data_IF_223144026343
#
_entry.id   IF_223144026343
#
_cell.length_a   1.000
_cell.length_b   1.000
_cell.length_c   1.000
_cell.angle_alpha   90.00
_cell.angle_beta   90.00
_cell.angle_gamma   90.00
#
_symmetry.space_group_name_H-M   'P 1'
#
loop_
_entity.id
_entity.type
_entity.pdbx_description
1 polymer ?
#
# COMPACT_ATOMS: atom_id res chain seq x y z
N UNK A 1 15.65 15.83 -17.75
CA UNK A 1 16.00 15.68 -16.48
C UNK A 1 14.82 14.31 -15.82
N UNK A 2 15.33 13.54 -15.09
CA UNK A 2 14.13 12.39 -14.43
C UNK A 2 13.82 13.16 -13.37
N UNK A 3 12.84 12.68 -13.45
CA UNK A 3 11.56 13.31 -12.15
C UNK A 3 10.70 11.92 -11.55
N UNK A 4 11.24 11.14 -12.34
CA UNK A 4 10.53 9.43 -11.26
C UNK A 4 11.69 8.69 -11.19
N UNK A 5 11.51 8.12 -10.06
CA UNK A 5 12.67 6.91 -9.70
C UNK A 5 11.32 5.32 -9.53
N UNK A 6 12.26 4.75 -9.28
CA UNK A 6 11.35 3.00 -9.03
C UNK A 6 12.51 2.71 -7.87
N UNK A 7 11.52 1.97 -7.00
CA UNK A 7 11.76 1.16 -5.36
C UNK A 7 11.02 0.02 -5.57
N UNK A 8 11.92 -0.64 -4.59
CA UNK A 8 11.26 -2.11 -4.35
C UNK A 8 11.26 -2.07 -2.96
N UNK A 9 10.48 -2.30 -2.07
CA UNK A 9 9.91 -2.86 -0.51
C UNK A 9 10.63 -3.52 0.12
N UNK A 10 11.87 -3.64 1.01
CA UNK A 10 12.26 -4.68 1.61
C UNK A 10 11.12 -5.91 2.26
N UNK A 11 9.88 -5.54 2.42
CA UNK A 11 9.34 -6.73 2.89
C UNK A 11 7.97 -6.29 1.36
N UNK A 12 7.18 -5.17 1.65
CA UNK A 12 5.84 -5.01 0.85
C UNK A 12 4.91 -5.37 1.91
N UNK A 13 3.69 -4.18 0.72
CA UNK A 13 2.59 -4.11 1.04
C UNK A 13 1.88 -5.36 0.68
N UNK A 14 1.02 -5.72 1.78
CA UNK A 14 -0.30 -6.60 1.38
C UNK A 14 -1.53 -5.95 1.44
N UNK A 15 -2.06 -6.17 0.62
CA UNK A 15 -3.81 -5.72 0.24
C UNK A 15 -5.18 -6.48 0.89
N UNK A 16 -5.94 -5.92 0.85
CA UNK A 16 -6.95 -6.61 1.44
C UNK A 16 -7.66 -8.09 0.56
N UNK A 17 -6.71 -8.28 -0.95
CA UNK A 17 -7.07 -9.45 -1.37
C UNK A 17 -6.10 -10.40 -1.28
N UNK A 18 -4.98 -10.36 -0.61
CA UNK A 18 -3.95 -10.83 -0.34
C UNK A 18 -2.91 -10.62 -0.99
N UNK A 19 -2.77 -9.74 -1.92
CA UNK A 19 -1.58 -9.39 -2.88
C UNK A 19 -0.73 -8.83 -2.54
N UNK A 20 0.98 -9.18 -2.65
CA UNK A 20 1.96 -8.46 -2.27
C UNK A 20 2.54 -7.38 -3.41
N UNK A 21 2.48 -5.89 -3.32
CA UNK A 21 3.03 -5.38 -3.84
C UNK A 21 4.09 -4.48 -2.87
N UNK A 22 5.39 -5.12 -4.01
CA UNK A 22 6.75 -4.64 -3.58
C UNK A 22 7.38 -3.50 -4.60
N UNK A 23 7.08 -3.39 -5.46
CA UNK A 23 7.56 -2.33 -6.81
C UNK A 23 7.18 -1.20 -7.14
N UNK A 24 7.80 -0.14 -6.72
CA UNK A 24 6.89 1.12 -6.94
C UNK A 24 7.44 2.24 -7.74
N UNK A 25 6.80 3.13 -7.55
CA UNK A 25 7.19 4.34 -8.60
C UNK A 25 6.62 5.96 -7.75
N UNK A 26 8.27 6.16 -7.09
CA UNK A 26 8.60 7.86 -6.80
C UNK A 26 8.49 8.77 -7.66
N UNK A 27 7.93 10.20 -7.10
CA UNK A 27 8.49 11.32 -7.93
C UNK A 27 9.16 12.36 -6.92
N UNK A 28 9.73 12.87 -7.53
CA UNK A 28 10.34 14.63 -7.13
C UNK A 28 8.97 14.66 -6.21
N UNK A 29 9.25 15.71 -5.12
CA UNK A 29 8.55 16.42 -4.69
C UNK A 29 8.17 17.90 -4.96
N UNK A 30 7.47 18.49 -5.25
CA UNK A 30 7.01 19.95 -5.32
C UNK A 30 6.90 20.49 -4.10
N UNK A 31 7.25 21.83 -3.77
CA UNK A 31 7.11 22.76 -2.17
C UNK A 31 5.26 22.85 -2.19
N UNK A 32 4.53 22.25 -3.28
CA UNK A 32 3.13 22.32 -2.95
C UNK A 32 2.87 20.61 -1.64
N UNK A 33 3.55 19.67 -2.19
CA UNK A 33 3.39 18.21 -1.77
C UNK A 33 4.05 18.40 -0.21
N UNK A 34 5.34 19.04 -0.24
CA UNK A 34 5.38 19.89 1.34
C UNK A 34 4.93 20.57 2.14
N UNK A 35 4.08 21.59 1.47
CA UNK A 35 3.58 22.75 2.70
C UNK A 35 2.05 22.22 2.42
N UNK A 36 1.30 21.57 1.72
CA UNK A 36 0.21 21.38 2.01
C UNK A 36 -0.94 20.24 2.97
N UNK A 37 -0.02 19.63 3.74
CA UNK A 37 -0.42 18.34 4.44
C UNK A 37 0.04 19.36 5.82
N UNK A 38 0.59 20.18 6.10
CA UNK A 38 1.04 21.25 7.01
C UNK A 38 -0.56 22.06 7.86
N UNK A 39 -1.55 22.25 6.80
CA UNK A 39 -2.87 22.56 6.45
C UNK A 39 -3.99 21.73 6.38
N UNK A 40 -3.56 20.66 7.17
CA UNK A 40 -4.31 19.40 7.78
C UNK A 40 -4.52 19.67 8.91
N UNK A 41 -6.16 19.54 9.59
CA UNK A 41 -5.96 20.09 11.25
C UNK A 41 -5.95 18.33 12.06
N UNK A 42 -5.09 17.47 11.77
CA UNK A 42 -5.04 16.45 12.10
C UNK A 42 -3.31 16.57 12.46
N UNK A 43 -2.60 17.84 11.58
CA UNK A 43 -1.28 17.50 11.56
C UNK A 43 -1.13 18.69 12.90
N UNK A 44 -0.15 18.30 13.57
CA UNK A 44 0.14 19.29 15.14
C UNK A 44 1.45 20.14 14.94
N UNK A 45 2.63 20.20 13.33
CA UNK A 45 3.15 20.91 13.27
C UNK A 45 4.36 20.43 12.37
N UNK A 46 5.31 20.95 12.12
CA UNK A 46 6.14 20.80 11.24
C UNK A 46 6.95 18.92 11.58
N UNK A 47 7.22 18.47 13.06
CA UNK A 47 7.44 17.59 13.84
C UNK A 47 6.28 16.41 13.40
N UNK A 48 5.53 16.31 13.41
CA UNK A 48 4.04 15.44 13.41
C UNK A 48 4.47 14.31 12.60
N UNK A 49 4.85 12.96 12.46
CA UNK A 49 4.97 12.03 12.32
C UNK A 49 3.97 11.69 10.85
N UNK A 50 3.23 12.13 11.24
CA UNK A 50 1.65 11.97 10.23
C UNK A 50 1.80 13.12 9.25
N UNK A 51 3.05 13.49 9.17
CA UNK A 51 3.49 14.78 7.80
C UNK A 51 3.77 13.84 7.11
N UNK A 52 4.72 12.56 7.44
CA UNK A 52 5.64 12.02 6.38
C UNK A 52 4.47 11.10 5.96
N UNK A 53 3.81 10.61 6.57
CA UNK A 53 2.76 9.82 6.23
C UNK A 53 1.77 10.87 5.00
N UNK A 54 1.64 11.73 5.04
CA UNK A 54 0.84 12.48 3.88
C UNK A 54 1.60 13.02 2.70
N UNK A 55 2.91 13.30 2.88
CA UNK A 55 3.97 13.64 1.81
C UNK A 55 4.28 12.21 0.98
N UNK A 56 4.36 11.48 1.58
CA UNK A 56 4.79 10.10 1.37
C UNK A 56 3.41 9.56 0.02
N UNK A 57 2.44 9.81 0.34
CA UNK A 57 1.17 9.15 0.21
C UNK A 57 1.08 10.14 -0.88
N UNK A 58 1.10 11.53 -1.47
CA UNK A 58 1.39 11.97 -2.51
C UNK A 58 2.65 11.93 -3.54
N UNK A 59 3.62 11.40 -3.10
CA UNK A 59 5.04 11.15 -3.74
C UNK A 59 5.22 9.83 -4.30
N UNK A 60 4.39 8.87 -3.55
CA UNK A 60 4.39 7.17 -4.27
C UNK A 60 3.53 7.39 -5.36
N UNK A 61 3.64 7.48 -6.57
CA UNK A 61 2.74 7.08 -7.71
C UNK A 61 2.00 6.06 -8.22
N UNK A 62 2.75 4.80 -7.74
CA UNK A 62 2.42 3.37 -7.90
C UNK A 62 2.92 2.47 -7.07
N UNK A 63 2.23 1.82 -6.69
CA UNK A 63 2.96 0.63 -5.66
C UNK A 63 2.06 -1.07 -6.15
N UNK A 64 3.23 -1.61 -6.92
CA UNK A 64 2.33 -3.04 -7.77
C UNK A 64 1.33 -2.46 -8.77
N UNK A 65 0.37 -3.00 -8.55
CA UNK A 65 -0.95 -2.69 -8.97
C UNK A 65 -1.78 -1.58 -8.62
N UNK A 66 -1.04 -0.69 -7.58
CA UNK A 66 -1.56 0.13 -6.65
C UNK A 66 -1.57 1.29 -7.35
N UNK A 67 -2.32 1.63 -8.61
CA UNK A 67 -2.05 3.15 -9.16
C UNK A 67 -2.77 4.35 -8.38
N UNK A 68 -3.29 4.65 -7.53
CA UNK A 68 -3.64 5.43 -6.28
C UNK A 68 -3.35 5.22 -5.18
N UNK A 69 -2.34 5.60 -4.19
CA UNK A 69 -1.76 5.51 -3.04
C UNK A 69 -2.61 6.65 -2.13
N UNK A 70 -2.91 6.06 -1.38
CA UNK A 70 -4.12 6.52 -0.05
C UNK A 70 -2.89 6.54 1.14
N UNK A 71 -3.89 7.49 2.42
CA UNK A 71 -2.66 7.27 3.49
C UNK A 71 -2.74 5.68 4.20
N UNK A 72 -3.74 5.22 4.26
CA UNK A 72 -4.22 4.07 4.50
C UNK A 72 -2.92 2.90 3.85
N UNK A 73 -2.71 2.79 2.66
CA UNK A 73 -1.58 2.02 1.86
C UNK A 73 0.09 2.46 3.07
N UNK A 74 0.11 3.88 3.02
CA UNK A 74 1.41 4.33 3.57
C UNK A 74 1.20 4.01 5.37
N UNK A 75 0.62 4.04 6.00
CA UNK A 75 -0.13 3.47 7.42
C UNK A 75 0.44 2.06 7.50
N UNK A 76 -0.56 0.95 6.62
CA UNK A 76 -0.03 -0.40 6.31
C UNK A 76 1.42 -1.06 5.89
N UNK A 77 2.55 -0.07 5.63
CA UNK A 77 3.83 -0.51 5.26
C UNK A 77 4.40 -1.09 6.81
N UNK A 78 4.98 -2.00 6.66
CA UNK A 78 5.96 -2.80 7.50
C UNK A 78 7.03 -1.36 8.15
N UNK A 79 7.64 -1.21 9.39
CA UNK A 79 8.33 0.01 9.48
C UNK A 79 9.43 -0.57 8.98
N UNK A 80 10.43 -1.65 8.31
CA UNK A 80 11.41 -1.63 7.80
C UNK A 80 10.69 -0.84 6.04
N UNK A 81 9.69 -1.24 5.71
CA UNK A 81 9.30 -0.52 4.50
C UNK A 81 9.04 0.87 4.74
N UNK A 82 8.57 1.35 5.59
CA UNK A 82 7.78 3.00 5.56
C UNK A 82 9.38 3.74 5.90
N UNK A 83 10.23 3.15 7.25
CA UNK A 83 12.16 3.70 7.06
C UNK A 83 12.53 3.97 5.73
N UNK A 84 12.42 2.80 4.93
CA UNK A 84 13.20 2.64 3.52
C UNK A 84 12.18 3.78 2.33
N UNK A 85 10.93 3.93 3.04
CA UNK A 85 10.81 5.36 1.76
C UNK A 85 11.22 6.63 2.69
N UNK A 86 11.24 6.88 3.66
CA UNK A 86 11.82 8.49 4.32
C UNK A 86 12.90 8.58 3.56
N UNK A 87 13.64 7.41 3.91
CA UNK A 87 15.45 7.19 3.19
C UNK A 87 15.31 7.41 2.08
N UNK A 88 14.87 6.83 0.97
CA UNK A 88 14.58 6.92 -0.57
C UNK A 88 13.97 8.16 -0.94
N UNK A 89 12.85 8.94 0.01
CA UNK A 89 12.22 10.45 -0.09
C UNK A 89 13.45 11.55 0.00
N UNK A 90 14.09 11.07 0.91
CA UNK A 90 15.22 12.25 1.23
C UNK A 90 16.16 12.19 0.25
N UNK A 91 16.99 11.14 0.00
CA UNK A 91 17.77 11.14 -1.49
C UNK A 91 17.56 11.35 -2.51
N UNK A 92 16.14 11.31 -3.19
CA UNK A 92 15.70 11.71 -4.40
C UNK A 92 15.78 13.05 -4.20
N UNK A 93 15.21 13.99 -3.07
CA UNK A 93 14.61 15.35 -3.19
C UNK A 93 16.25 15.86 -2.94
N UNK A 94 17.00 16.15 -1.41
CA UNK A 94 17.90 16.52 -1.26
C UNK A 94 19.32 15.62 -1.63
N UNK A 95 19.61 14.65 -1.39
CA UNK A 95 21.09 13.99 -1.79
C UNK A 95 21.26 14.38 -3.19
N UNK A 96 22.69 13.51 -3.37
CA UNK A 96 23.01 13.60 -4.45
C UNK A 96 23.23 12.30 -5.51
N UNK A 97 23.93 12.07 -6.19
CA UNK A 97 23.96 10.68 -6.90
C UNK A 97 24.90 9.52 -6.41
N UNK A 98 25.54 9.53 -5.72
CA UNK A 98 26.63 8.44 -5.20
C UNK A 98 25.82 8.29 -3.84
N UNK A 99 25.01 8.92 -3.50
CA UNK A 99 23.94 8.42 -1.88
C UNK A 99 22.61 7.70 -2.22
N UNK A 100 22.33 8.41 -4.03
CA UNK A 100 21.51 7.44 -4.94
C UNK A 100 21.67 6.12 -4.80
N UNK A 101 23.11 5.73 -5.90
CA UNK A 101 23.61 4.59 -6.04
C UNK A 101 23.75 3.54 -4.64
N UNK A 102 24.44 3.99 -4.04
CA UNK A 102 24.34 3.30 -2.69
C UNK A 102 23.17 2.44 -2.05
N UNK A 103 22.02 3.75 -2.35
CA UNK A 103 20.51 3.45 -1.57
C UNK A 103 20.66 2.15 -2.40
N UNK A 104 20.52 2.72 -4.25
CA UNK A 104 19.93 0.78 -4.75
C UNK A 104 20.75 -0.13 -4.92
N UNK A 105 22.23 0.06 -4.33
CA UNK A 105 22.82 -1.16 -4.50
C UNK A 105 22.50 -2.05 -3.06
N UNK A 106 21.85 -1.21 -1.78
CA UNK A 106 21.74 -1.76 -0.81
C UNK A 106 20.42 -2.38 -1.09
N UNK A 107 19.42 -2.14 -1.77
CA UNK A 107 18.00 -2.75 -2.05
C UNK A 107 18.40 -4.00 -2.74
N UNK A 108 19.47 -4.01 -3.47
CA UNK A 108 19.80 -5.02 -4.48
C UNK A 108 20.48 -6.48 -3.43
N UNK A 109 21.15 -5.90 -3.05
CA UNK A 109 21.38 -6.63 -1.71
C UNK A 109 20.54 -7.23 -0.87
N UNK A 110 19.26 -6.47 -0.27
CA UNK A 110 18.52 -7.03 0.62
C UNK A 110 17.78 -7.68 0.00
N UNK A 111 17.30 -7.43 -1.81
CA UNK A 111 16.70 -8.60 -2.43
C UNK A 111 16.82 -10.02 -2.67
N UNK A 112 18.35 -10.02 -2.88
CA UNK A 112 18.93 -11.78 -2.53
C UNK A 112 18.57 -12.13 -1.28
N UNK A 113 18.93 -11.41 -0.34
CA UNK A 113 18.54 -12.16 1.28
C UNK A 113 17.37 -12.50 1.37
N UNK A 114 15.95 -11.42 0.71
CA UNK A 114 15.06 -11.68 0.76
C UNK A 114 14.20 -13.09 -0.27
N UNK A 115 14.76 -13.89 -1.15
CA UNK A 115 14.85 -14.49 -2.45
C UNK A 115 15.28 -15.87 -1.93
N UNK A 116 13.93 -16.51 -1.15
CA UNK A 116 14.66 -17.66 -1.38
C UNK A 116 13.97 -18.23 -2.51
N UNK A 117 15.35 -18.92 -3.41
CA UNK A 117 14.58 -19.36 -4.64
C UNK A 117 13.78 -20.67 -4.52
N UNK A 118 13.13 -21.22 -5.57
CA UNK A 118 12.50 -22.35 -5.45
C UNK A 118 13.73 -23.30 -5.51
N UNK A 119 13.95 -24.59 -4.69
CA UNK A 119 15.05 -25.59 -4.66
C UNK A 119 14.84 -26.03 -6.57
N UNK A 120 15.68 -25.82 -7.63
CA UNK A 120 15.97 -27.03 -8.69
C UNK A 120 15.45 -27.95 -8.67
N UNK A 121 14.14 -28.57 -8.90
CA UNK A 121 14.16 -30.15 -8.67
C UNK A 121 14.55 -30.82 -10.29
N UNK A 122 15.86 -31.29 -9.82
CA UNK A 122 16.38 -31.70 -11.33
C UNK A 122 15.60 -32.86 -12.14
N UNK A 123 14.88 -32.69 -13.16
CA UNK A 123 14.34 -33.68 -13.98
C UNK A 123 15.16 -34.51 -14.49
N UNK A 124 15.35 -36.15 -15.12
CA UNK A 124 13.63 -36.37 -15.65
C UNK A 124 12.84 -38.04 -15.67
N UNK A 125 12.07 -38.17 -15.87
CA UNK A 125 11.52 -39.84 -16.49
C UNK A 125 10.38 -39.72 -17.30
N UNK A 126 10.44 -39.98 -18.44
CA UNK A 126 9.17 -39.76 -19.49
C UNK A 126 9.15 -41.39 -20.21
N UNK A 127 7.90 -41.32 -19.81
CA UNK A 127 6.59 -42.11 -20.76
C UNK A 127 6.61 -44.04 -21.12
N UNK A 128 5.74 -44.19 -21.77
CA UNK A 128 4.60 -44.17 -22.35
C UNK A 128 3.35 -45.38 -22.08
N UNK A 129 2.06 -44.98 -22.42
CA UNK A 129 1.15 -45.59 -22.22
C UNK A 129 0.49 -47.13 -22.25
N UNK A 130 -0.79 -46.71 -21.66
CA UNK A 130 -1.91 -48.02 -21.98
C UNK A 130 -2.94 -47.62 -22.28
N UNK A 131 -3.77 -47.72 -23.29
CA UNK A 131 -5.18 -47.51 -24.02
C UNK A 131 -6.27 -47.83 -23.19
N UNK A 132 -7.19 -47.77 -22.74
CA UNK A 132 -8.71 -48.45 -22.29
C UNK A 132 -9.94 -47.93 -22.60
N UNK A 133 -10.23 -48.37 -23.44
CA UNK A 133 -12.18 -47.68 -23.91
C UNK A 133 -12.77 -48.26 -23.17
N UNK A 134 -14.10 -47.57 -22.63
CA UNK A 134 -15.35 -48.55 -21.61
C UNK A 134 -16.16 -47.70 -21.59
N UNK A 135 -16.94 -47.19 -22.03
CA UNK A 135 -18.34 -46.47 -21.24
C UNK A 135 -18.97 -46.99 -20.38
N UNK A 136 -19.98 -46.07 -19.52
CA UNK A 136 -20.82 -46.64 -18.73
C UNK A 136 -21.92 -45.45 -18.78
N UNK A 137 -23.14 -45.55 -19.19
CA UNK A 137 -24.52 -44.62 -18.46
C UNK A 137 -25.07 -43.79 -18.03
N UNK A 138 -26.11 -43.13 -18.20
CA UNK A 138 -26.94 -42.45 -18.08
C UNK A 138 -27.82 -42.98 -17.37
N UNK A 139 -28.64 -42.77 -16.19
CA UNK A 139 -29.45 -41.59 -15.74
C UNK A 139 -29.48 -41.18 -14.23
N UNK A 140 -29.38 -39.63 -13.97
CA UNK A 140 -31.03 -39.23 -13.79
C UNK A 140 -31.16 -38.09 -13.34
N UNK A 141 -32.15 -37.43 -14.00
CA UNK A 141 -32.40 -36.06 -13.66
C UNK A 141 -33.72 -35.51 -12.55
N UNK A 142 -33.40 -34.44 -11.79
CA UNK A 142 -34.66 -33.58 -11.36
C UNK A 142 -34.07 -32.41 -11.07
N UNK A 143 -34.81 -31.06 -11.19
CA UNK A 143 -34.60 -30.09 -10.40
C UNK A 143 -36.15 -28.93 -11.03
N UNK A 144 -36.57 -27.90 -10.03
CA UNK A 144 -36.06 -27.57 -9.10
C UNK A 144 -37.42 -27.39 -7.99
N UNK A 145 -38.27 -26.79 -7.55
CA UNK A 145 -38.33 -25.11 -7.11
C UNK A 145 -37.66 -24.94 -5.83
N UNK A 146 -37.64 -23.60 -5.59
CA UNK A 146 -38.09 -23.06 -4.61
C UNK A 146 -39.09 -22.35 -4.18
N UNK A 147 -39.56 -21.25 -3.04
CA UNK A 147 -39.42 -20.26 -3.06
C UNK A 147 -38.98 -19.32 -1.44
N UNK A 148 -39.10 -18.01 -1.94
CA UNK A 148 -39.48 -16.64 -1.55
C UNK A 148 -39.42 -16.70 0.27
N UNK A 149 -38.98 -15.61 0.86
CA UNK A 149 -39.24 -14.80 1.81
C UNK A 149 -38.27 -13.84 2.58
N UNK A 150 -38.90 -12.12 2.55
CA UNK A 150 -37.94 -11.40 2.75
C UNK A 150 -39.14 -10.72 4.21
N UNK A 151 -38.18 -10.66 5.54
CA UNK A 151 -38.56 -10.35 6.94
C UNK A 151 -38.00 -8.85 7.00
N UNK A 152 -39.06 -8.14 7.47
CA UNK A 152 -38.28 -6.90 7.46
C UNK A 152 -38.06 -7.05 9.33
N UNK A 153 -37.49 -6.05 10.12
CA UNK A 153 -38.44 -4.66 10.33
C UNK A 153 -37.39 -3.70 10.98
N UNK A 154 -37.90 -2.55 10.71
CA UNK A 154 -37.49 -0.96 11.18
C UNK A 154 -36.29 -0.78 11.87
N UNK A 155 -35.18 0.47 11.64
CA UNK A 155 -35.77 1.61 11.53
C UNK A 155 -35.28 2.05 13.70
N UNK A 156 -34.48 2.49 13.83
CA UNK A 156 -34.39 4.19 14.30
C UNK A 156 -33.33 5.25 14.18
N UNK A 157 -33.63 6.27 13.59
CA UNK A 157 -33.24 7.57 13.58
C UNK A 157 -32.41 7.64 15.34
N UNK A 158 -31.73 8.01 15.47
CA UNK A 158 -31.40 9.06 16.63
C UNK A 158 -30.51 10.29 16.84
N UNK A 159 -30.12 11.45 16.60
CA UNK A 159 -29.54 12.79 16.29
C UNK A 159 -28.37 12.96 17.25
N UNK A 160 -27.20 13.83 16.44
CA UNK A 160 -26.58 14.60 16.96
C UNK A 160 -26.91 15.05 18.11
N UNK A 161 -25.92 16.13 19.15
CA UNK A 161 -25.58 16.64 19.58
C UNK A 161 -24.54 17.57 19.35
N UNK A 162 -24.60 18.56 18.53
CA UNK A 162 -23.10 19.59 18.16
C UNK A 162 -22.93 20.47 19.26
N UNK A 163 -21.25 19.77 19.92
CA UNK A 163 -20.62 21.08 21.17
C UNK A 163 -19.34 21.59 20.44
N UNK A 164 -20.16 22.77 20.56
CA UNK A 164 -18.99 23.77 20.19
C UNK A 164 -18.49 24.68 21.92
N UNK A 165 -17.20 24.76 21.45
CA UNK A 165 -16.90 25.81 22.56
C UNK A 165 -15.93 26.15 22.00
N UNK A 166 -15.78 27.13 21.63
CA UNK A 166 -15.50 28.44 22.23
C UNK A 166 -14.08 29.07 22.18
N UNK A 167 -13.82 29.70 21.08
CA UNK A 167 -12.86 30.84 21.27
C UNK A 167 -12.44 31.30 22.39
N UNK A 168 -11.52 31.56 22.92
CA UNK A 168 -11.43 32.43 24.53
C UNK A 168 -10.07 33.32 23.74
N UNK A 169 -9.96 35.06 23.61
CA UNK A 169 -8.90 35.72 23.35
C UNK A 169 -7.63 35.57 23.89
N UNK A 170 -6.41 36.10 23.07
CA UNK A 170 -5.03 36.33 23.81
C UNK A 170 -5.09 37.78 24.25
N UNK A 171 -4.96 38.16 25.89
CA UNK A 171 -4.47 39.61 25.62
C UNK A 171 -2.65 39.69 25.30
N UNK A 172 -2.77 40.60 24.15
CA UNK A 172 -1.68 41.53 23.93
C UNK A 172 -1.16 41.68 25.36
N UNK A 173 0.30 41.84 25.75
CA UNK A 173 0.73 42.33 26.51
C UNK A 173 2.38 43.33 25.88
N UNK A 174 2.06 44.75 25.32
CA UNK A 174 3.67 45.26 25.59
C UNK A 174 4.28 46.01 26.79
N UNK A 175 5.32 45.49 26.70
CA UNK A 175 5.99 46.74 27.48
C UNK A 175 7.68 46.10 27.11
#
# INVERSE_FOLDING_TARGET
MRTTYEFTLPRGYVDDEGTLHRKGVMRLATARDELAPLRDPTVQGPDDPRLTILVLTRVVTRLGSLEQINSYVIEGLFAVDLAFLQDFYGVINFGNQEEFDALIAAQESSALVGSSAPAPSSAPAAAPAAEGAGPGSADDATAPPAPAGPTGVSEQVSERPSLRHSVEELPRRSS
#
